data_IF_846311269747
#
_entry.id   IF_846311269747
#
_cell.length_a   1.000
_cell.length_b   1.000
_cell.length_c   1.000
_cell.angle_alpha   90.00
_cell.angle_beta   90.00
_cell.angle_gamma   90.00
#
_symmetry.space_group_name_H-M   'P 1'
#
loop_
_entity.id
_entity.type
_entity.pdbx_description
1 polymer ?
#
# COMPACT_ATOMS: atom_id res chain seq x y z
N UNK A 1 -13.50 -20.87 53.95
CA UNK A 1 -14.24 -20.75 52.76
C UNK A 1 -13.50 -19.88 51.92
N UNK A 2 -12.91 -20.21 51.23
CA UNK A 2 -12.58 -20.92 50.41
C UNK A 2 -13.09 -20.53 48.94
N UNK A 3 -12.55 -19.65 48.34
CA UNK A 3 -13.04 -18.80 46.95
C UNK A 3 -11.73 -19.29 45.72
N UNK A 4 -11.69 -20.54 45.80
CA UNK A 4 -10.77 -21.28 44.72
C UNK A 4 -11.13 -20.68 43.21
N UNK A 5 -10.86 -19.26 42.88
CA UNK A 5 -11.27 -18.83 41.64
C UNK A 5 -10.05 -19.63 40.56
N UNK A 6 -10.28 -20.25 40.80
CA UNK A 6 -9.05 -21.58 39.43
C UNK A 6 -8.07 -20.12 38.49
N UNK A 7 -6.89 -20.18 38.38
CA UNK A 7 -6.30 -19.91 37.65
C UNK A 7 -5.94 -20.75 36.24
N UNK A 8 -7.23 -20.49 35.43
CA UNK A 8 -7.29 -21.28 34.21
C UNK A 8 -5.94 -21.51 33.37
N UNK A 9 -5.69 -22.63 33.24
CA UNK A 9 -4.51 -23.37 32.42
C UNK A 9 -3.99 -22.28 31.65
N UNK A 10 -3.10 -22.38 31.78
CA UNK A 10 -3.07 -21.13 30.42
C UNK A 10 -1.83 -21.87 29.15
N UNK A 11 -2.34 -22.84 29.16
CA UNK A 11 -2.04 -24.28 27.68
C UNK A 11 -2.43 -23.42 26.26
N UNK A 12 -1.58 -22.55 25.48
CA UNK A 12 -1.70 -22.33 24.36
C UNK A 12 -2.37 -23.17 23.72
N UNK A 13 -3.31 -23.38 22.96
CA UNK A 13 -3.84 -24.55 22.15
C UNK A 13 -3.12 -24.69 20.72
N UNK A 14 -2.60 -25.91 20.69
CA UNK A 14 -1.53 -26.22 19.46
C UNK A 14 -2.15 -26.53 18.00
N UNK A 15 -1.92 -26.57 16.84
CA UNK A 15 -2.74 -27.08 15.58
C UNK A 15 -1.58 -28.60 15.14
N UNK A 16 -2.01 -29.43 14.75
CA UNK A 16 -1.04 -30.81 14.27
C UNK A 16 -0.30 -31.73 15.22
N UNK A 17 0.09 -32.72 14.70
CA UNK A 17 0.99 -33.51 15.30
C UNK A 17 1.97 -32.91 16.03
N UNK A 18 2.34 -32.66 17.39
CA UNK A 18 3.86 -32.43 17.60
C UNK A 18 4.80 -33.46 17.07
N UNK A 19 5.34 -32.77 16.03
CA UNK A 19 6.71 -32.60 15.46
C UNK A 19 7.80 -32.08 16.59
N UNK A 20 8.29 -33.12 17.22
CA UNK A 20 9.90 -32.43 18.02
C UNK A 20 10.63 -31.70 17.47
N UNK A 21 10.05 -29.91 18.31
CA UNK A 21 10.96 -29.52 17.79
C UNK A 21 9.74 -27.91 17.20
N UNK A 22 8.84 -28.51 16.93
CA UNK A 22 8.02 -27.08 16.03
C UNK A 22 6.54 -27.21 16.36
N UNK A 23 6.15 -25.99 17.31
CA UNK A 23 4.16 -25.73 17.80
C UNK A 23 4.51 -24.52 17.25
N UNK A 24 3.21 -24.26 16.73
CA UNK A 24 2.22 -23.29 16.34
C UNK A 24 0.89 -22.97 16.96
N UNK A 25 1.35 -21.59 18.42
CA UNK A 25 -0.07 -21.64 18.87
C UNK A 25 -0.73 -20.76 18.34
N UNK A 26 -2.13 -22.00 18.17
CA UNK A 26 -3.60 -20.97 18.18
C UNK A 26 -3.46 -19.85 19.08
N UNK A 27 -4.56 -19.10 18.13
CA UNK A 27 -5.04 -17.65 18.76
C UNK A 27 -6.21 -18.19 19.28
N UNK A 28 -6.31 -17.89 20.96
CA UNK A 28 -7.55 -18.02 21.62
C UNK A 28 -8.83 -17.23 20.82
N UNK A 29 -9.92 -18.84 21.51
CA UNK A 29 -11.50 -18.14 20.64
C UNK A 29 -11.43 -16.44 21.34
N UNK A 30 -12.58 -15.74 20.62
CA UNK A 30 -13.28 -14.86 20.66
C UNK A 30 -14.04 -14.48 22.45
N UNK A 31 -14.73 -15.41 22.57
CA UNK A 31 -15.52 -15.61 23.90
C UNK A 31 -14.41 -15.89 25.20
N UNK A 32 -13.14 -16.42 25.09
CA UNK A 32 -11.74 -16.35 25.86
C UNK A 32 -11.33 -15.13 26.13
N UNK A 33 -11.65 -14.26 25.70
CA UNK A 33 -10.87 -12.49 25.96
C UNK A 33 -11.66 -11.98 26.68
N UNK A 34 -11.13 -10.98 27.32
CA UNK A 34 -11.30 -9.91 28.19
C UNK A 34 -12.73 -9.12 27.73
N UNK A 35 -13.79 -8.62 28.01
CA UNK A 35 -14.88 -8.43 27.75
C UNK A 35 -14.57 -6.70 26.71
N UNK A 36 -13.08 -6.42 27.23
CA UNK A 36 -12.85 -5.05 26.04
C UNK A 36 -12.25 -5.55 25.04
N UNK A 37 -11.67 -6.48 24.93
CA UNK A 37 -11.14 -6.83 23.58
C UNK A 37 -11.89 -6.73 22.38
N UNK A 38 -13.50 -6.76 22.79
CA UNK A 38 -13.78 -6.59 21.24
C UNK A 38 -14.18 -5.19 21.23
N UNK A 39 -13.94 -4.30 21.83
CA UNK A 39 -13.80 -2.84 22.00
C UNK A 39 -12.43 -1.85 20.96
N UNK A 40 -11.89 -2.92 21.63
CA UNK A 40 -9.80 -2.72 21.05
C UNK A 40 -10.14 -3.34 20.02
N UNK A 41 -10.28 -4.26 19.14
CA UNK A 41 -10.17 -5.11 18.05
C UNK A 41 -11.11 -3.81 16.99
N UNK A 42 -11.90 -3.84 17.59
CA UNK A 42 -13.52 -2.43 16.81
C UNK A 42 -12.21 -1.22 16.28
N UNK A 43 -11.80 -0.62 17.63
CA UNK A 43 -11.01 0.63 17.09
C UNK A 43 -9.91 -0.06 16.21
N UNK A 44 -9.01 -0.85 16.53
CA UNK A 44 -7.74 -1.28 15.83
C UNK A 44 -8.70 -1.22 14.20
N UNK A 45 -9.31 -1.77 14.14
CA UNK A 45 -9.76 -2.37 12.61
C UNK A 45 -10.48 -0.87 11.70
N UNK A 46 -10.97 0.08 12.34
CA UNK A 46 -11.50 1.55 12.24
C UNK A 46 -10.29 2.04 11.99
N UNK A 47 -9.31 2.14 13.27
CA UNK A 47 -8.16 3.21 12.50
C UNK A 47 -7.39 2.71 10.95
N UNK A 48 -6.89 1.17 11.18
CA UNK A 48 -6.13 0.49 10.34
C UNK A 48 -7.35 0.82 8.99
N UNK A 49 -8.56 0.82 9.08
CA UNK A 49 -9.08 0.96 7.65
C UNK A 49 -9.08 2.67 7.04
N UNK A 50 -9.18 3.47 8.13
CA UNK A 50 -8.90 4.89 7.90
C UNK A 50 -7.50 5.48 7.52
N UNK A 51 -6.48 4.71 8.00
CA UNK A 51 -5.00 5.24 7.68
C UNK A 51 -4.87 4.53 5.94
N UNK A 52 -5.27 3.29 6.12
CA UNK A 52 -5.20 2.46 4.52
C UNK A 52 -6.11 3.24 3.39
N UNK A 53 -7.15 3.89 4.03
CA UNK A 53 -7.72 4.92 3.11
C UNK A 53 -6.85 6.34 2.99
N UNK A 54 -6.61 6.98 4.02
CA UNK A 54 -5.65 8.33 3.99
C UNK A 54 -4.43 7.53 3.19
N UNK A 55 -3.72 6.54 2.96
CA UNK A 55 -2.51 6.58 2.59
C UNK A 55 -2.62 6.25 1.21
N UNK A 56 -3.57 5.45 0.48
CA UNK A 56 -4.40 5.51 -0.72
C UNK A 56 -4.80 6.81 -1.37
N UNK A 57 -5.69 7.46 -0.96
CA UNK A 57 -5.66 9.08 -1.07
C UNK A 57 -4.68 9.97 -1.34
N UNK A 58 -3.41 9.55 -0.55
CA UNK A 58 -2.38 10.66 -0.49
C UNK A 58 -1.45 9.93 -1.84
N UNK A 59 -0.96 8.95 -1.76
CA UNK A 59 -0.78 8.27 -3.04
C UNK A 59 -1.15 8.63 -4.22
N UNK A 60 -2.60 8.67 -4.50
CA UNK A 60 -2.88 8.72 -5.68
C UNK A 60 -2.70 10.20 -5.86
N UNK A 61 -3.11 11.11 -4.95
CA UNK A 61 -3.02 12.82 -5.37
C UNK A 61 -1.20 12.93 -5.92
N UNK A 62 -0.37 12.71 -4.96
CA UNK A 62 1.22 12.42 -5.82
C UNK A 62 1.23 11.95 -7.04
N UNK A 63 0.52 11.21 -7.47
CA UNK A 63 1.02 10.04 -8.47
C UNK A 63 0.10 11.11 -9.57
N UNK A 64 -0.72 12.00 -9.57
CA UNK A 64 -1.53 12.58 -10.52
C UNK A 64 -0.74 13.86 -10.45
N UNK A 65 0.10 14.92 -9.30
CA UNK A 65 0.79 15.31 -9.55
C UNK A 65 1.87 15.47 -10.00
N UNK A 66 2.71 14.00 -10.11
CA UNK A 66 4.30 13.65 -10.62
C UNK A 66 3.68 13.68 -12.21
N UNK A 67 2.78 13.26 -12.33
CA UNK A 67 2.67 12.75 -14.11
C UNK A 67 1.73 14.13 -14.86
N UNK A 68 1.10 14.88 -14.11
CA UNK A 68 1.19 16.74 -14.11
C UNK A 68 2.47 17.45 -14.70
N UNK A 69 3.62 17.14 -13.85
CA UNK A 69 4.80 17.44 -13.66
C UNK A 69 5.53 16.86 -14.88
N UNK A 70 5.52 15.51 -15.06
CA UNK A 70 6.35 14.99 -16.24
C UNK A 70 5.81 15.57 -17.55
N UNK A 71 4.26 15.76 -17.76
CA UNK A 71 3.45 16.81 -18.71
C UNK A 71 4.13 17.83 -18.71
N UNK A 72 4.24 19.16 -17.43
CA UNK A 72 4.88 19.93 -17.61
C UNK A 72 6.45 20.21 -18.58
N UNK A 73 6.95 19.36 -17.97
CA UNK A 73 8.76 19.40 -18.23
C UNK A 73 8.85 19.07 -19.80
N UNK A 74 7.77 17.63 -20.59
CA UNK A 74 8.01 17.51 -21.75
C UNK A 74 7.63 18.54 -22.87
N UNK A 75 6.23 19.46 -22.13
CA UNK A 75 6.22 20.96 -22.60
C UNK A 75 6.87 21.88 -23.22
N UNK A 76 7.84 22.42 -21.67
CA UNK A 76 8.77 22.91 -21.61
C UNK A 76 9.92 22.55 -22.67
N UNK A 77 10.51 21.61 -22.49
CA UNK A 77 11.18 21.41 -23.51
C UNK A 77 11.40 21.15 -25.19
N UNK A 78 9.55 20.72 -25.58
CA UNK A 78 9.44 21.01 -26.43
C UNK A 78 8.98 22.45 -27.30
N UNK A 79 8.52 23.05 -26.33
CA UNK A 79 8.45 24.81 -26.81
C UNK A 79 9.96 25.54 -26.79
N UNK A 80 10.74 25.15 -25.36
CA UNK A 80 12.15 26.15 -25.63
C UNK A 80 13.23 25.49 -26.12
N UNK A 81 13.29 24.18 -26.16
CA UNK A 81 14.23 23.45 -26.71
C UNK A 81 14.27 23.14 -28.15
N UNK A 82 12.75 22.80 -28.65
CA UNK A 82 12.86 22.58 -30.32
C UNK A 82 12.78 20.90 -30.36
N UNK A 83 12.78 20.22 -29.27
CA UNK A 83 12.70 18.82 -28.99
C UNK A 83 11.67 18.48 -29.66
N UNK A 84 11.58 17.63 -30.39
CA UNK A 84 10.87 16.87 -31.62
C UNK A 84 9.73 15.26 -31.22
N UNK A 85 8.91 15.30 -31.17
CA UNK A 85 8.14 14.15 -30.60
C UNK A 85 8.53 13.05 -30.52
N UNK A 86 9.80 12.75 -31.00
CA UNK A 86 10.62 11.65 -31.16
C UNK A 86 11.51 11.38 -29.46
N UNK A 87 10.81 12.15 -28.52
CA UNK A 87 11.90 12.34 -27.10
C UNK A 87 10.64 11.90 -26.63
N UNK A 88 9.32 11.98 -26.35
CA UNK A 88 8.54 10.69 -26.01
C UNK A 88 8.98 9.52 -25.50
N UNK A 89 9.07 9.30 -27.12
CA UNK A 89 9.95 7.06 -26.84
C UNK A 89 10.86 7.17 -26.38
N UNK A 90 12.12 8.02 -26.49
CA UNK A 90 13.10 8.10 -25.47
C UNK A 90 12.87 8.18 -23.96
N UNK A 91 12.15 9.50 -23.34
CA UNK A 91 11.90 9.34 -21.97
C UNK A 91 11.02 8.14 -21.68
N UNK A 92 10.49 7.61 -22.67
CA UNK A 92 9.25 6.33 -22.05
C UNK A 92 10.73 5.07 -21.46
N UNK A 93 11.27 4.86 -22.79
CA UNK A 93 12.77 3.84 -23.13
C UNK A 93 13.06 4.01 -21.35
N UNK A 94 13.94 5.02 -21.22
CA UNK A 94 14.81 5.68 -19.88
C UNK A 94 14.03 5.49 -18.68
N UNK A 95 12.59 5.84 -18.62
CA UNK A 95 12.06 5.59 -17.85
C UNK A 95 11.30 4.47 -17.03
N UNK A 96 11.23 3.94 -17.77
CA UNK A 96 10.79 2.26 -18.05
C UNK A 96 11.92 1.14 -17.20
N UNK A 97 13.30 1.84 -17.98
CA UNK A 97 14.66 0.87 -17.68
C UNK A 97 15.04 1.29 -15.98
N UNK A 98 14.49 2.84 -15.66
CA UNK A 98 15.04 3.43 -14.56
C UNK A 98 13.85 2.73 -12.94
N UNK A 99 12.84 2.67 -13.83
CA UNK A 99 11.40 2.22 -12.96
C UNK A 99 10.62 1.29 -13.31
N UNK A 100 11.21 0.05 -13.25
CA UNK A 100 10.91 -1.68 -14.05
C UNK A 100 9.53 -1.74 -13.15
N UNK A 101 9.33 -1.69 -11.98
CA UNK A 101 7.80 -1.87 -11.21
C UNK A 101 6.91 -1.00 -11.12
N UNK A 102 7.06 0.15 -12.12
CA UNK A 102 6.36 1.32 -11.80
C UNK A 102 5.21 1.48 -13.34
N UNK A 103 4.19 1.07 -13.68
CA UNK A 103 3.29 0.98 -14.32
C UNK A 103 2.84 2.50 -14.74
N UNK A 104 2.93 2.70 -15.95
CA UNK A 104 2.19 3.91 -16.32
C UNK A 104 3.18 4.70 -17.49
N UNK A 105 4.73 4.16 -17.40
CA UNK A 105 5.37 5.39 -18.39
C UNK A 105 5.72 4.63 -19.93
N UNK A 106 4.59 4.49 -20.31
CA UNK A 106 4.88 3.60 -21.84
C UNK A 106 4.75 5.44 -22.62
N UNK A 107 4.92 5.25 -23.92
CA UNK A 107 4.91 6.57 -24.89
C UNK A 107 3.66 7.09 -24.78
N UNK A 108 2.62 5.73 -25.21
CA UNK A 108 0.93 6.62 -24.77
C UNK A 108 0.62 6.96 -23.63
N UNK A 109 1.19 6.65 -22.44
CA UNK A 109 0.80 7.57 -21.48
C UNK A 109 1.29 9.28 -21.00
N UNK A 110 2.98 8.78 -21.48
CA UNK A 110 3.63 10.42 -21.65
C UNK A 110 3.07 11.23 -22.41
N UNK A 111 2.24 10.36 -23.49
CA UNK A 111 1.24 11.74 -24.18
C UNK A 111 0.10 11.66 -23.95
N UNK A 112 -0.37 11.22 -23.27
CA UNK A 112 -1.64 11.54 -21.97
C UNK A 112 -0.86 12.76 -21.06
N UNK A 113 0.11 12.45 -20.00
CA UNK A 113 0.26 13.58 -19.10
C UNK A 113 0.90 14.58 -20.09
N UNK A 114 1.56 14.45 -20.81
CA UNK A 114 1.76 16.06 -21.87
C UNK A 114 0.00 16.59 -22.21
N UNK A 115 -0.88 16.06 -22.56
CA UNK A 115 -1.78 16.77 -23.00
C UNK A 115 -2.83 17.22 -21.51
N UNK A 116 -2.56 16.15 -20.34
CA UNK A 116 -2.86 16.52 -19.19
C UNK A 116 -2.25 17.89 -18.71
N UNK A 117 -1.24 18.01 -18.69
CA UNK A 117 -0.48 19.15 -18.66
C UNK A 117 -0.85 20.20 -19.35
N UNK A 118 -1.03 20.44 -20.91
CA UNK A 118 -1.60 21.07 -21.77
C UNK A 118 -3.25 21.74 -21.72
N UNK A 119 -4.10 21.32 -20.66
CA UNK A 119 -5.51 21.93 -20.00
C UNK A 119 -5.53 22.70 -19.11
#
# INVERSE_FOLDING_TARGET
MADKKKAKDNKRLFRGRERSGVSFPLAPSASEMPDNYAHLLKELKQRITTERLRVAITANAAMILLYWDIGQAILHRQKREGWGAKIVDRLSADLCEAFPDMQGLSPRNLKYMRKFAEA
#
